data_IF_482794732939
#
_entry.id   IF_482794732939
#
_cell.length_a   1.000
_cell.length_b   1.000
_cell.length_c   1.000
_cell.angle_alpha   90.00
_cell.angle_beta   90.00
_cell.angle_gamma   90.00
#
_symmetry.space_group_name_H-M   'P 1'
#
loop_
_entity.id
_entity.type
_entity.pdbx_description
1 polymer ?
#
# COMPACT_ATOMS: atom_id res chain seq x y z
N UNK A 1 -19.79 -10.10 16.34
CA UNK A 1 -18.45 -11.40 15.26
C UNK A 1 -17.54 -10.59 14.76
N UNK A 2 -16.76 -10.71 15.69
CA UNK A 2 -15.03 -9.64 14.83
C UNK A 2 -14.92 -10.77 13.88
N UNK A 3 -15.05 -10.54 12.65
CA UNK A 3 -14.54 -11.27 11.67
C UNK A 3 -13.04 -10.56 11.50
N UNK A 4 -11.83 -11.28 11.63
CA UNK A 4 -10.62 -10.97 11.98
C UNK A 4 -10.25 -10.81 10.27
N UNK A 5 -10.96 -9.39 9.77
CA UNK A 5 -10.13 -9.20 8.31
C UNK A 5 -8.68 -9.29 8.54
N UNK A 6 -7.97 -9.96 7.31
CA UNK A 6 -6.66 -10.02 7.21
C UNK A 6 -6.30 -8.78 6.88
N UNK A 7 -4.77 -7.96 8.04
CA UNK A 7 -4.47 -6.39 8.30
C UNK A 7 -3.62 -6.80 6.56
N UNK A 8 -4.18 -5.54 5.35
CA UNK A 8 -3.28 -5.88 4.11
C UNK A 8 -2.24 -4.86 4.89
N UNK A 9 -0.92 -5.86 4.49
CA UNK A 9 0.24 -5.05 4.59
C UNK A 9 0.56 -3.32 4.16
N UNK A 10 -0.07 -3.53 2.49
CA UNK A 10 -0.21 -1.61 1.99
C UNK A 10 -0.89 -1.01 2.60
N UNK A 11 -2.40 -1.15 3.37
CA UNK A 11 -3.27 -0.53 3.67
C UNK A 11 -2.74 -0.33 5.20
N UNK A 12 -2.08 -1.01 6.04
CA UNK A 12 -2.08 -0.96 7.39
C UNK A 12 -2.98 -1.40 8.63
N UNK A 13 -3.34 -1.28 9.28
CA UNK A 13 -4.64 -1.54 10.08
C UNK A 13 -6.03 -1.43 9.38
N UNK A 14 -6.05 -1.01 7.98
CA UNK A 14 -7.57 -0.61 7.59
C UNK A 14 -8.13 -1.80 6.64
N UNK A 15 -8.78 -2.09 6.60
CA UNK A 15 -9.53 -3.34 5.78
C UNK A 15 -9.64 -2.37 4.22
N UNK A 16 -9.59 -3.68 3.14
CA UNK A 16 -10.14 -2.86 2.02
C UNK A 16 -10.94 -1.91 1.61
N UNK A 17 -12.33 -2.56 2.44
CA UNK A 17 -13.52 -1.94 2.37
C UNK A 17 -13.09 -0.61 2.83
N UNK A 18 -12.78 -0.22 4.41
CA UNK A 18 -12.83 1.23 4.72
C UNK A 18 -12.21 2.09 3.62
N UNK A 19 -10.93 1.83 3.09
CA UNK A 19 -10.33 2.40 2.17
C UNK A 19 -11.17 3.10 1.16
N UNK A 20 -11.82 2.13 0.59
CA UNK A 20 -12.49 2.83 -0.52
C UNK A 20 -13.80 3.53 -0.18
N UNK A 21 -14.28 3.26 0.58
CA UNK A 21 -15.37 4.28 1.13
C UNK A 21 -15.04 5.42 1.62
N UNK A 22 -13.89 5.64 2.01
CA UNK A 22 -13.17 6.86 3.03
C UNK A 22 -11.98 7.60 2.53
N UNK A 23 -11.53 6.70 1.11
CA UNK A 23 -9.94 7.93 1.03
C UNK A 23 -9.77 7.42 -0.36
N UNK A 24 -10.67 6.58 -0.98
CA UNK A 24 -10.33 6.07 -2.64
C UNK A 24 -10.64 7.21 -3.26
N UNK A 25 -10.31 7.90 -4.24
CA UNK A 25 -10.40 9.40 -4.96
C UNK A 25 -11.35 10.27 -4.13
N UNK A 26 -11.09 10.63 -2.80
CA UNK A 26 -11.95 11.14 -1.76
C UNK A 26 -10.83 12.37 -1.33
N UNK A 27 -9.86 11.51 -0.60
CA UNK A 27 -8.99 12.38 -0.07
C UNK A 27 -7.36 11.44 0.08
N UNK A 28 -6.15 12.15 0.34
CA UNK A 28 -5.27 11.38 0.70
C UNK A 28 -5.16 10.82 1.65
N UNK A 29 -4.47 9.51 1.62
CA UNK A 29 -4.10 8.61 3.03
C UNK A 29 -2.52 8.70 2.96
N UNK A 30 -1.98 8.69 4.24
CA UNK A 30 -0.62 8.27 5.04
C UNK A 30 -0.51 7.04 5.37
N UNK A 31 0.19 6.07 4.88
CA UNK A 31 0.18 4.76 5.85
C UNK A 31 1.86 4.61 5.79
N UNK A 32 1.78 4.51 7.13
CA UNK A 32 3.48 4.40 7.44
C UNK A 32 3.81 2.98 7.62
N UNK A 33 5.06 2.87 6.68
CA UNK A 33 5.80 1.31 6.98
C UNK A 33 5.01 0.03 6.35
N UNK A 34 4.13 1.27 5.03
CA UNK A 34 3.29 -0.24 4.67
C UNK A 34 4.02 -1.10 3.71
N UNK A 35 5.31 -0.74 3.47
CA UNK A 35 6.28 -2.16 2.69
C UNK A 35 7.37 -1.81 3.69
N UNK A 36 7.26 -2.65 4.59
CA UNK A 36 9.07 -3.07 5.42
C UNK A 36 9.73 -3.79 4.68
N UNK A 37 11.20 -3.01 4.76
CA UNK A 37 12.39 -3.57 3.94
C UNK A 37 12.19 -3.49 2.29
N UNK A 38 11.08 -2.72 1.86
CA UNK A 38 11.19 -2.70 0.46
C UNK A 38 12.54 -2.35 -0.22
N UNK A 39 12.96 -3.29 -0.99
CA UNK A 39 14.15 -3.38 -1.93
C UNK A 39 13.37 -3.00 -3.31
N UNK A 40 13.58 -1.74 -3.77
CA UNK A 40 13.10 -1.91 -5.33
C UNK A 40 13.87 -3.08 -6.66
N UNK A 41 12.93 -3.59 -7.26
CA UNK A 41 12.66 -4.67 -8.19
C UNK A 41 14.25 -4.67 -9.31
N UNK A 42 14.33 -3.31 -9.49
CA UNK A 42 15.23 -2.88 -10.49
C UNK A 42 16.21 -2.15 -10.21
N UNK A 43 17.26 -1.80 -10.49
CA UNK A 43 18.38 -0.48 -10.07
C UNK A 43 18.08 0.59 -11.46
N UNK A 44 18.73 1.60 -10.71
CA UNK A 44 18.60 2.94 -11.46
C UNK A 44 19.14 2.88 -13.87
N UNK A 45 20.30 2.40 -13.48
CA UNK A 45 20.47 1.72 -14.60
C UNK A 45 19.49 0.77 -15.48
N UNK A 46 18.83 -0.50 -14.72
CA UNK A 46 17.97 -1.16 -15.88
C UNK A 46 16.58 -0.38 -15.97
N UNK A 47 16.41 0.55 -14.92
CA UNK A 47 15.18 1.47 -15.21
C UNK A 47 15.22 2.46 -16.56
N UNK A 48 16.50 3.21 -16.56
CA UNK A 48 17.26 4.06 -17.25
C UNK A 48 17.17 3.44 -19.07
N UNK A 49 17.16 2.23 -19.03
CA UNK A 49 17.57 1.24 -20.18
C UNK A 49 16.32 1.17 -20.41
N UNK A 50 14.93 0.77 -19.93
CA UNK A 50 13.34 0.92 -20.74
C UNK A 50 13.49 1.83 -21.56
N UNK A 51 13.65 2.69 -21.83
CA UNK A 51 13.19 3.81 -22.54
C UNK A 51 13.34 3.65 -23.92
#
# INVERSE_FOLDING_TARGET
MHSTVPTSAVLGDRSPADFFDTYWQTRPLMVRDALPDFRSPLSPEELAGLA
#
